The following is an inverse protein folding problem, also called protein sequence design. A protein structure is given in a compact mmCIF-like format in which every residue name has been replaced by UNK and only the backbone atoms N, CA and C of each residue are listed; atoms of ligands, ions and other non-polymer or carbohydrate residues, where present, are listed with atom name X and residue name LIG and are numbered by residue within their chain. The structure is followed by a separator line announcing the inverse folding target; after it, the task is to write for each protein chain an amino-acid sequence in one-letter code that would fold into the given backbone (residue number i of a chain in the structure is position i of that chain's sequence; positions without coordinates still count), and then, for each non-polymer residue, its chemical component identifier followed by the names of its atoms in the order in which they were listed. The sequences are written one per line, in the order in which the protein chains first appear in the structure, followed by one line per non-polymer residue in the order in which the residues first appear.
data_IF_683081088440
#
_entry.id   IF_683081088440
#
_cell.length_a   1.000
_cell.length_b   1.000
_cell.length_c   1.000
_cell.angle_alpha   90.00
_cell.angle_beta   90.00
_cell.angle_gamma   90.00
#
_symmetry.space_group_name_H-M   'P 1'
#
loop_
_entity.id
_entity.type
_entity.pdbx_description
1 polymer ?
#
# COMPACT_ATOMS: atom_id res chain seq x y z
N UNK A 1 -60.79 9.71 -81.03
CA UNK A 1 -60.59 8.54 -80.30
C UNK A 1 -60.79 8.62 -78.73
N UNK A 2 -61.81 7.80 -78.44
CA UNK A 2 -62.17 7.93 -76.69
C UNK A 2 -60.97 7.37 -75.62
N UNK A 3 -60.60 7.93 -75.05
CA UNK A 3 -59.80 7.21 -73.59
C UNK A 3 -60.25 7.01 -72.61
N UNK A 4 -60.39 5.35 -72.96
CA UNK A 4 -60.94 4.27 -71.62
C UNK A 4 -59.80 5.13 -70.24
N UNK A 5 -60.35 5.31 -69.55
CA UNK A 5 -59.99 5.38 -68.48
C UNK A 5 -60.56 4.07 -67.14
N UNK A 6 -59.21 3.32 -67.16
CA UNK A 6 -59.57 2.23 -66.58
C UNK A 6 -60.07 2.48 -64.76
N UNK A 7 -61.47 2.35 -64.26
CA UNK A 7 -61.49 2.46 -63.17
C UNK A 7 -60.29 1.51 -61.82
N UNK A 8 -59.89 2.25 -61.10
CA UNK A 8 -59.27 1.72 -60.11
C UNK A 8 -60.37 0.71 -58.94
N UNK A 9 -59.74 -0.54 -58.86
CA UNK A 9 -61.23 -0.93 -58.12
C UNK A 9 -60.59 -0.62 -56.23
N UNK A 10 -61.78 -0.39 -55.73
CA UNK A 10 -61.92 0.03 -54.55
C UNK A 10 -60.15 -0.98 -53.20
N UNK A 11 -60.09 -2.52 -53.79
CA UNK A 11 -59.44 -3.55 -53.06
C UNK A 11 -57.84 -2.59 -53.25
N UNK A 12 -57.61 -2.58 -54.48
CA UNK A 12 -56.06 -1.74 -54.90
C UNK A 12 -55.59 -0.60 -53.74
N UNK A 13 -56.82 0.44 -53.43
CA UNK A 13 -56.35 1.19 -52.55
C UNK A 13 -56.54 1.14 -51.43
N UNK A 14 -56.62 -0.29 -50.91
CA UNK A 14 -56.65 -0.68 -49.48
C UNK A 14 -55.59 -1.16 -49.58
N UNK A 15 -54.87 -2.11 -49.99
CA UNK A 15 -53.31 -2.87 -49.85
C UNK A 15 -52.40 -1.66 -50.32
N UNK A 16 -52.40 -0.65 -51.17
CA UNK A 16 -51.47 0.30 -51.33
C UNK A 16 -51.48 1.17 -49.83
N UNK A 17 -52.63 1.64 -49.19
CA UNK A 17 -52.40 2.11 -47.56
C UNK A 17 -51.57 1.30 -46.75
N UNK A 18 -52.09 0.01 -46.65
CA UNK A 18 -51.66 -0.58 -45.44
C UNK A 18 -50.07 -0.81 -46.07
N UNK A 19 -49.32 -0.92 -47.19
CA UNK A 19 -48.20 -0.77 -47.45
C UNK A 19 -47.59 0.58 -47.44
N UNK A 20 -47.89 1.69 -47.12
CA UNK A 20 -47.51 2.62 -46.97
C UNK A 20 -47.91 2.81 -45.62
N UNK A 21 -48.81 2.80 -44.40
CA UNK A 21 -48.68 2.72 -43.17
C UNK A 21 -47.80 2.26 -42.79
N UNK A 22 -47.24 0.55 -43.53
CA UNK A 22 -46.47 -0.52 -42.64
C UNK A 22 -44.96 0.15 -42.72
N UNK A 23 -44.38 1.08 -43.72
CA UNK A 23 -43.57 1.78 -44.23
C UNK A 23 -43.48 2.90 -43.10
N UNK A 24 -44.14 3.48 -43.15
CA UNK A 24 -44.28 4.63 -42.11
C UNK A 24 -43.50 4.34 -40.43
N UNK A 25 -44.05 3.20 -40.52
CA UNK A 25 -43.91 2.58 -38.54
C UNK A 25 -42.29 2.08 -38.34
N UNK A 26 -42.15 1.08 -39.46
CA UNK A 26 -40.51 0.44 -39.61
C UNK A 26 -39.57 2.13 -39.85
N UNK A 27 -39.75 3.23 -40.39
CA UNK A 27 -38.58 4.27 -40.47
C UNK A 27 -39.17 5.03 -39.15
N UNK A 28 -39.84 5.23 -38.49
CA UNK A 28 -39.83 5.80 -37.14
C UNK A 28 -39.11 5.04 -36.07
N UNK A 29 -39.44 3.74 -36.21
CA UNK A 29 -39.17 2.62 -35.17
C UNK A 29 -37.02 2.49 -35.28
N UNK A 30 -36.67 2.78 -36.43
CA UNK A 30 -35.40 2.50 -36.71
C UNK A 30 -34.95 4.32 -36.50
N UNK A 31 -35.43 5.39 -36.02
CA UNK A 31 -35.08 6.40 -35.93
C UNK A 31 -34.77 6.60 -34.41
N UNK A 32 -36.08 5.73 -33.64
CA UNK A 32 -35.82 5.89 -32.12
C UNK A 32 -34.73 4.97 -31.49
N UNK A 33 -34.75 4.32 -32.31
CA UNK A 33 -33.71 2.92 -32.06
C UNK A 33 -31.75 3.53 -32.22
N UNK A 34 -32.08 3.89 -32.88
CA UNK A 34 -30.37 4.87 -33.63
C UNK A 34 -30.02 6.24 -32.46
N UNK A 35 -31.43 7.05 -32.11
CA UNK A 35 -30.65 7.70 -31.33
C UNK A 35 -30.89 7.56 -29.96
N UNK A 36 -31.46 6.10 -29.36
CA UNK A 36 -31.00 5.33 -28.22
C UNK A 36 -29.40 5.07 -27.93
N UNK A 37 -29.32 4.05 -29.07
CA UNK A 37 -27.78 3.82 -28.80
C UNK A 37 -26.73 4.70 -28.82
N UNK A 38 -27.12 5.69 -29.68
CA UNK A 38 -25.95 7.27 -29.79
C UNK A 38 -25.82 7.91 -28.22
N UNK A 39 -26.71 7.92 -27.42
CA UNK A 39 -26.62 8.52 -25.75
C UNK A 39 -26.77 7.63 -24.97
N UNK A 40 -25.99 6.59 -24.95
CA UNK A 40 -25.70 5.71 -24.28
C UNK A 40 -24.13 5.15 -23.85
N UNK A 41 -23.35 5.37 -25.37
CA UNK A 41 -22.20 5.47 -25.29
C UNK A 41 -21.50 7.12 -24.56
N UNK A 42 -22.05 7.00 -23.56
CA UNK A 42 -21.15 8.01 -22.76
C UNK A 42 -20.01 7.64 -22.64
N UNK A 43 -18.71 8.07 -23.14
CA UNK A 43 -17.45 8.23 -23.23
C UNK A 43 -16.98 7.72 -22.11
N UNK A 44 -16.66 6.68 -22.01
CA UNK A 44 -16.11 5.97 -20.70
C UNK A 44 -14.77 6.79 -20.57
N UNK A 45 -14.32 8.06 -19.43
CA UNK A 45 -12.74 8.15 -19.54
C UNK A 45 -11.98 7.29 -19.70
N UNK A 46 -11.08 7.94 -20.42
CA UNK A 46 -10.16 6.97 -21.06
C UNK A 46 -9.50 6.50 -20.05
N UNK A 47 -9.47 5.32 -19.75
CA UNK A 47 -8.93 4.28 -18.73
C UNK A 47 -7.06 4.89 -18.28
N UNK A 48 -7.24 5.66 -17.17
CA UNK A 48 -5.74 6.19 -16.61
C UNK A 48 -4.88 5.31 -16.70
N UNK A 49 -3.83 5.35 -17.63
CA UNK A 49 -2.44 4.50 -17.22
C UNK A 49 -2.30 4.81 -16.29
N UNK A 50 -2.37 4.04 -15.18
CA UNK A 50 -1.67 4.46 -13.64
C UNK A 50 -0.33 4.06 -14.38
N UNK A 51 0.37 4.97 -14.34
CA UNK A 51 1.88 5.10 -14.38
C UNK A 51 2.36 4.29 -12.99
N UNK A 52 3.74 3.43 -13.48
CA UNK A 52 3.63 2.54 -11.98
C UNK A 52 4.06 3.25 -11.02
N UNK A 53 4.33 3.11 -10.18
CA UNK A 53 4.85 4.36 -8.67
C UNK A 53 5.88 4.18 -9.09
N UNK A 54 6.66 4.94 -8.06
CA UNK A 54 8.60 4.92 -8.00
C UNK A 54 8.75 4.26 -7.05
N UNK A 55 7.73 4.48 -5.45
CA UNK A 55 7.95 3.52 -4.76
C UNK A 55 7.02 2.32 -4.13
N UNK A 56 7.02 1.48 -5.26
CA UNK A 56 5.95 0.52 -5.20
C UNK A 56 5.68 -0.21 -4.14
N UNK A 57 6.99 -0.45 -3.01
CA UNK A 57 6.45 -1.09 -1.50
C UNK A 57 6.44 -0.75 -0.67
N UNK A 58 6.48 0.62 -1.05
CA UNK A 58 5.83 2.12 0.21
C UNK A 58 4.47 2.24 -0.13
N UNK A 59 3.78 2.04 -1.36
CA UNK A 59 2.23 2.72 -1.60
C UNK A 59 1.61 0.98 -1.11
N UNK A 60 2.41 -0.13 -1.50
CA UNK A 60 1.72 -1.42 -1.28
C UNK A 60 0.98 -1.55 0.20
N UNK A 61 1.84 -0.43 1.29
CA UNK A 61 1.81 -0.44 2.66
C UNK A 61 0.68 0.75 3.22
N UNK A 62 1.59 2.22 2.24
CA UNK A 62 0.96 3.49 3.07
C UNK A 62 0.55 4.22 2.01
N UNK A 63 0.57 4.04 0.58
CA UNK A 63 0.21 4.08 -0.48
C UNK A 63 -1.49 4.56 -0.32
N UNK A 64 -1.97 5.67 -1.68
CA UNK A 64 -3.24 6.09 -1.64
C UNK A 64 -4.43 4.51 -1.75
N UNK A 65 -4.02 3.70 -1.93
CA UNK A 65 -4.84 2.19 -1.91
C UNK A 65 -3.83 1.28 -1.37
N UNK A 66 -3.58 1.30 -0.35
CA UNK A 66 -2.96 -0.01 0.09
C UNK A 66 -2.92 -1.12 0.10
N UNK A 67 -2.36 -2.37 -0.14
CA UNK A 67 -2.76 -3.62 -0.44
C UNK A 67 -3.08 -4.66 0.86
N UNK A 68 -4.83 -4.81 0.72
CA UNK A 68 -5.44 -5.34 2.15
C UNK A 68 -5.19 -6.29 2.36
N UNK A 69 -4.12 -6.84 1.82
CA UNK A 69 -3.45 -8.68 2.39
C UNK A 69 -2.69 -8.06 3.37
N UNK A 70 -1.45 -6.69 3.00
CA UNK A 70 -0.90 -7.05 3.99
C UNK A 70 -0.97 -6.35 5.07
N UNK A 71 -0.57 -6.86 6.57
CA UNK A 71 -1.29 -6.59 7.63
C UNK A 71 0.02 -6.28 8.71
N UNK A 72 -0.17 -5.30 9.82
CA UNK A 72 0.89 -4.83 10.23
C UNK A 72 0.69 -4.89 11.98
N UNK A 73 1.67 -5.10 12.20
CA UNK A 73 2.26 -4.87 13.62
C UNK A 73 3.06 -3.29 13.97
N UNK A 74 1.84 -2.33 15.07
CA UNK A 74 2.74 -1.22 15.17
C UNK A 74 3.61 -1.63 16.47
N UNK A 75 5.04 -1.24 16.68
CA UNK A 75 5.48 -1.40 18.12
C UNK A 75 5.14 -0.20 18.85
N UNK A 76 5.44 1.31 17.95
CA UNK A 76 5.22 2.30 18.82
C UNK A 76 3.52 2.99 19.62
N UNK A 77 2.74 1.27 19.50
CA UNK A 77 1.61 1.47 19.98
C UNK A 77 1.67 1.54 21.81
N UNK A 78 1.31 2.39 22.37
CA UNK A 78 1.00 3.19 23.52
C UNK A 78 1.71 3.73 23.54
N UNK A 79 2.56 4.83 22.69
CA UNK A 79 3.19 5.94 22.86
C UNK A 79 1.95 7.35 22.12
N UNK A 80 2.58 8.48 22.69
CA UNK A 80 1.36 9.64 22.16
C UNK A 80 1.15 9.75 21.11
N UNK A 81 0.46 10.11 20.22
CA UNK A 81 0.07 11.32 18.62
C UNK A 81 1.95 11.65 18.10
N UNK A 82 2.18 11.84 18.94
CA UNK A 82 3.89 12.37 18.59
C UNK A 82 4.80 11.85 18.52
N UNK A 83 4.47 10.31 19.09
CA UNK A 83 5.36 9.24 18.90
C UNK A 83 6.17 9.44 20.50
N UNK A 84 6.72 8.12 20.56
CA UNK A 84 7.84 7.95 22.02
C UNK A 84 9.04 9.15 22.24
N UNK A 85 9.05 9.52 23.01
CA UNK A 85 9.72 10.62 23.07
C UNK A 85 10.83 9.99 24.20
N UNK A 86 12.17 10.49 24.07
CA UNK A 86 13.84 10.61 25.16
C UNK A 86 14.43 11.96 24.80
N UNK A 87 14.34 12.80 26.24
CA UNK A 87 15.26 13.79 25.90
C UNK A 87 16.77 13.70 26.64
N UNK A 88 16.79 12.54 27.12
CA UNK A 88 18.13 12.19 27.61
C UNK A 88 18.89 11.79 26.21
N UNK A 89 20.18 11.83 26.38
CA UNK A 89 21.37 11.30 25.28
C UNK A 89 21.40 9.58 25.55
N UNK A 90 21.29 8.83 24.54
CA UNK A 90 21.46 7.40 24.33
C UNK A 90 22.93 7.05 25.38
N UNK A 91 23.79 7.86 24.96
CA UNK A 91 25.00 7.06 26.04
C UNK A 91 24.36 7.22 27.09
N UNK A 92 23.64 8.20 27.81
CA UNK A 92 23.22 8.29 29.67
C UNK A 92 22.03 7.22 29.34
N UNK A 93 21.34 7.06 28.44
CA UNK A 93 19.78 6.29 28.64
C UNK A 93 19.02 6.01 27.90
N UNK A 94 19.84 4.56 27.64
CA UNK A 94 19.23 3.92 25.83
C UNK A 94 17.99 3.32 26.25
N UNK A 95 16.74 3.97 26.06
CA UNK A 95 15.63 3.97 25.95
C UNK A 95 14.71 3.97 24.75
N UNK A 96 14.25 3.03 24.67
CA UNK A 96 13.40 2.52 23.93
C UNK A 96 12.60 1.39 23.81
N UNK A 97 11.66 0.98 23.14
CA UNK A 97 10.60 0.26 23.16
C UNK A 97 10.79 -1.68 23.34
N UNK A 98 10.85 -2.03 24.33
CA UNK A 98 11.03 -3.49 24.75
C UNK A 98 9.81 -3.85 24.64
N UNK A 99 9.27 -4.90 23.93
CA UNK A 99 8.50 -5.61 23.51
C UNK A 99 8.33 -7.19 23.35
N UNK A 100 7.08 -8.08 23.27
CA UNK A 100 7.42 -9.68 22.94
C UNK A 100 5.82 -9.98 21.91
N UNK A 101 6.06 -10.69 21.19
CA UNK A 101 5.12 -11.03 20.15
C UNK A 101 4.94 -12.61 19.80
N UNK A 102 3.81 -12.70 19.81
CA UNK A 102 3.70 -14.15 19.48
C UNK A 102 3.08 -13.97 17.75
N UNK A 103 3.99 -15.40 17.01
CA UNK A 103 3.62 -15.37 15.69
C UNK A 103 2.86 -16.37 15.15
N UNK A 104 1.69 -16.48 14.52
CA UNK A 104 1.02 -17.56 13.84
C UNK A 104 1.40 -17.86 12.29
N UNK A 105 1.06 -19.15 11.96
CA UNK A 105 0.80 -19.20 10.74
C UNK A 105 2.32 -18.64 9.76
N UNK A 106 2.40 -18.64 8.50
CA UNK A 106 3.50 -18.08 7.43
C UNK A 106 3.62 -16.96 6.99
N UNK A 107 4.39 -16.13 7.12
CA UNK A 107 4.49 -14.90 6.48
C UNK A 107 5.44 -15.16 4.99
N UNK A 108 4.83 -14.45 3.96
CA UNK A 108 5.91 -14.71 2.41
C UNK A 108 6.34 -13.67 2.93
N UNK A 109 5.93 -12.50 3.00
CA UNK A 109 6.71 -11.16 3.04
C UNK A 109 6.66 -10.45 3.77
N UNK A 110 7.75 -9.42 4.41
CA UNK A 110 7.76 -8.51 5.50
C UNK A 110 8.51 -7.48 5.34
N UNK A 111 8.40 -5.84 6.23
CA UNK A 111 9.22 -5.06 5.79
C UNK A 111 9.53 -4.73 7.47
N UNK A 112 10.19 -3.71 7.90
CA UNK A 112 10.62 -3.03 8.68
C UNK A 112 10.38 -1.32 8.01
N UNK A 113 9.49 -1.10 8.62
CA UNK A 113 9.18 0.47 8.53
C UNK A 113 9.15 1.35 9.80
N UNK A 114 10.27 2.59 9.76
CA UNK A 114 10.95 3.60 10.47
C UNK A 114 10.78 4.86 10.15
N UNK A 115 9.95 5.32 11.18
CA UNK A 115 9.93 7.14 11.43
C UNK A 115 10.09 7.55 12.34
N UNK A 116 11.63 8.56 12.69
CA UNK A 116 12.21 8.70 13.72
C UNK A 116 12.70 9.47 13.62
N UNK A 117 13.06 10.43 14.11
CA UNK A 117 13.61 11.81 14.55
C UNK A 117 14.18 12.24 15.33
N UNK A 118 15.12 13.31 15.68
CA UNK A 118 15.81 13.89 16.25
C UNK A 118 15.71 15.49 17.20
N UNK A 119 15.91 15.97 17.82
CA UNK A 119 15.43 17.47 18.04
C UNK A 119 13.95 17.84 18.15
N UNK A 120 12.91 16.35 18.53
CA UNK A 120 11.57 16.20 18.20
C UNK A 120 11.16 16.50 17.22
N UNK A 121 11.86 17.16 15.51
CA UNK A 121 10.79 17.24 14.53
C UNK A 121 11.85 17.21 13.49
N UNK A 122 13.56 17.07 13.72
CA UNK A 122 14.63 17.10 12.43
C UNK A 122 15.11 15.53 12.01
N UNK A 123 15.48 15.58 11.11
CA UNK A 123 15.77 14.15 10.49
C UNK A 123 17.16 13.90 10.95
N UNK A 124 17.12 12.78 11.30
CA UNK A 124 18.62 11.78 11.91
C UNK A 124 19.52 12.42 10.78
N UNK A 125 20.99 12.46 11.40
CA UNK A 125 21.81 12.48 10.40
C UNK A 125 22.72 11.76 10.57
N UNK A 126 24.14 11.58 9.69
CA UNK A 126 25.31 10.71 9.81
C UNK A 126 25.38 10.37 11.37
N UNK A 127 25.67 11.11 12.30
CA UNK A 127 26.06 11.11 13.75
C UNK A 127 24.40 10.01 14.24
N UNK A 128 23.21 10.12 13.62
CA UNK A 128 22.68 9.71 14.69
C UNK A 128 21.96 8.35 13.93
N UNK A 129 21.60 6.99 14.53
CA UNK A 129 21.34 6.03 13.81
C UNK A 129 19.85 5.33 14.14
N UNK A 130 19.90 4.63 13.92
CA UNK A 130 18.26 3.34 14.64
C UNK A 130 19.12 2.00 14.69
N UNK A 131 18.72 1.86 16.19
CA UNK A 131 18.97 0.37 16.86
C UNK A 131 17.60 -0.41 16.71
N UNK A 132 18.02 -1.83 16.15
CA UNK A 132 16.32 -2.51 16.20
C UNK A 132 17.33 -3.96 16.62
N UNK A 133 16.99 -5.05 17.16
CA UNK A 133 17.07 -5.89 17.26
C UNK A 133 15.85 -6.76 17.15
N UNK A 134 16.06 -8.43 16.94
CA UNK A 134 14.60 -9.36 17.13
C UNK A 134 15.73 -10.66 17.14
N UNK A 135 14.79 -11.05 18.46
CA UNK A 135 15.64 -12.17 19.31
C UNK A 135 17.06 -11.74 20.11
N UNK A 136 17.25 -10.99 19.95
CA UNK A 136 18.99 -10.56 20.29
C UNK A 136 19.60 -10.47 19.39
N UNK A 137 19.35 -10.66 17.84
CA UNK A 137 19.58 -10.52 16.93
C UNK A 137 19.39 -9.02 16.13
N UNK A 138 20.14 -8.41 15.57
CA UNK A 138 20.49 -6.76 15.21
C UNK A 138 21.57 -5.79 16.27
N UNK A 139 21.52 -4.89 15.68
CA UNK A 139 22.02 -3.60 16.35
C UNK A 139 21.68 -2.55 15.94
N UNK A 140 22.88 -1.39 15.54
CA UNK A 140 22.57 -0.20 14.72
C UNK A 140 22.43 -0.69 13.30
N UNK A 141 21.04 -0.45 12.51
CA UNK A 141 20.81 -0.60 11.13
C UNK A 141 22.07 0.61 9.83
N UNK A 142 22.20 -0.21 9.19
CA UNK A 142 23.02 0.74 8.49
C UNK A 142 21.97 1.14 6.93
N UNK A 143 22.13 2.54 6.89
CA UNK A 143 20.95 2.84 5.37
C UNK A 143 22.28 2.53 4.24
N UNK A 144 21.95 1.13 3.96
CA UNK A 144 22.64 0.73 2.31
C UNK A 144 21.54 0.67 1.17
N UNK A 145 22.12 -0.38 0.39
CA UNK A 145 21.60 -0.59 -1.10
C UNK A 145 20.46 -1.59 -0.89
N UNK A 146 20.33 -1.51 0.43
CA UNK A 146 18.90 -2.68 0.36
C UNK A 146 18.15 -1.94 1.49
N UNK A 147 17.83 -1.02 1.34
CA UNK A 147 17.02 0.15 1.92
C UNK A 147 15.79 0.62 0.80
N UNK A 148 14.72 0.46 0.71
CA UNK A 148 13.60 0.04 -0.13
C UNK A 148 13.32 1.98 -0.31
N UNK A 149 13.00 2.57 -1.90
CA UNK A 149 12.64 4.02 -1.68
C UNK A 149 11.08 4.40 -1.27
N UNK A 150 11.41 5.34 -0.39
CA UNK A 150 10.26 6.11 0.15
C UNK A 150 10.01 7.48 -0.21
N UNK A 151 8.82 7.98 -0.38
CA UNK A 151 8.58 9.06 -0.56
C UNK A 151 9.15 10.29 0.07
N UNK A 152 9.83 11.72 -0.18
CA UNK A 152 10.95 12.80 1.03
C UNK A 152 9.52 13.19 1.75
N UNK A 153 9.98 13.40 3.38
CA UNK A 153 9.21 13.65 4.03
C UNK A 153 10.48 14.76 5.66
N UNK A 154 9.91 15.67 6.43
CA UNK A 154 10.71 16.31 6.89
C UNK A 154 11.16 15.73 8.21
N UNK A 155 11.36 14.63 8.51
CA UNK A 155 11.81 13.88 9.08
C UNK A 155 12.57 12.60 8.65
N UNK A 156 13.70 11.24 9.53
CA UNK A 156 14.04 10.14 8.71
C UNK A 156 13.12 9.35 8.77
N UNK A 157 12.85 8.90 7.37
CA UNK A 157 11.81 7.79 6.93
C UNK A 157 13.07 6.06 6.49
N UNK A 158 12.63 5.31 6.73
CA UNK A 158 13.09 4.02 6.46
C UNK A 158 12.09 2.83 5.95
N UNK A 159 11.98 2.16 4.92
CA UNK A 159 11.80 1.22 5.00
C UNK A 159 12.35 -0.48 4.19
N UNK A 160 12.86 -0.88 5.40
CA UNK A 160 13.41 -2.27 5.17
C UNK A 160 13.07 -3.57 4.68
N UNK A 161 13.60 -4.19 3.26
CA UNK A 161 13.26 -5.34 3.49
C UNK A 161 13.46 -6.41 4.61
N UNK A 162 12.65 -7.07 5.40
CA UNK A 162 13.23 -8.08 6.38
C UNK A 162 13.79 -9.61 6.09
N UNK A 163 14.22 -9.39 4.12
CA UNK A 163 14.95 -10.66 3.83
C UNK A 163 16.40 -10.33 3.93
N UNK A 164 16.62 -8.46 4.40
CA UNK A 164 17.83 -8.17 4.11
C UNK A 164 18.28 -7.00 4.83
N UNK A 165 18.16 -7.35 6.00
CA UNK A 165 18.36 -6.16 7.01
C UNK A 165 19.93 -6.01 7.14
N UNK A 166 20.82 -5.04 6.75
CA UNK A 166 22.20 -4.54 7.55
C UNK A 166 21.91 -3.91 8.93
N UNK A 167 22.98 -4.04 9.69
CA UNK A 167 23.36 -3.82 11.29
C UNK A 167 24.80 -3.88 10.87
N UNK A 168 24.90 -3.09 12.23
CA UNK A 168 26.27 -3.26 13.12
C UNK A 168 25.93 -3.63 14.65
N UNK A 169 26.19 -4.66 14.77
CA UNK A 169 26.70 -4.84 16.27
C UNK A 169 27.64 -4.47 16.97
N UNK A 170 28.66 -3.89 16.80
CA UNK A 170 29.58 -3.71 17.18
C UNK A 170 30.77 -3.11 15.99
N UNK A 171 31.05 -1.25 16.35
CA UNK A 171 31.64 -0.17 15.59
C UNK A 171 32.64 -1.09 14.29
N UNK A 172 31.65 -0.30 12.81
CA UNK A 172 32.94 -0.55 12.12
C UNK A 172 32.47 -2.51 11.71
N UNK A 173 31.42 -3.35 12.10
CA UNK A 173 31.12 -4.57 12.05
C UNK A 173 30.38 -4.75 11.41
N UNK A 174 29.73 -4.79 9.96
CA UNK A 174 28.03 -5.08 9.40
C UNK A 174 27.82 -6.61 9.28
N UNK A 175 26.61 -6.86 9.25
CA UNK A 175 25.75 -8.01 9.05
C UNK A 175 25.06 -8.01 8.11
N UNK A 176 24.70 -8.22 7.07
CA UNK A 176 23.37 -8.24 6.63
C UNK A 176 22.71 -9.94 6.69
N UNK A 177 21.86 -9.70 7.67
CA UNK A 177 20.83 -10.89 8.09
C UNK A 177 19.24 -10.82 7.76
N UNK A 178 18.75 -12.19 7.05
CA UNK A 178 17.25 -12.03 6.72
C UNK A 178 16.75 -12.54 7.91
N UNK A 179 15.67 -11.30 8.47
CA UNK A 179 15.09 -10.97 9.37
C UNK A 179 13.58 -12.01 9.48
N UNK A 180 13.14 -11.74 8.16
CA UNK A 180 11.45 -12.71 7.63
C UNK A 180 11.95 -14.13 8.40
N UNK A 181 13.34 -15.07 8.10
CA UNK A 181 13.87 -16.16 8.30
C UNK A 181 13.52 -16.12 9.88
N UNK A 182 14.28 -15.36 10.69
CA UNK A 182 14.59 -15.49 12.06
C UNK A 182 12.65 -15.35 12.73
N UNK A 183 11.72 -14.58 12.13
CA UNK A 183 10.70 -14.55 12.45
C UNK A 183 9.97 -16.04 12.50
N UNK A 184 10.36 -16.64 11.36
CA UNK A 184 9.55 -17.88 10.73
C UNK A 184 10.09 -19.21 12.09
N UNK A 185 11.38 -19.01 12.09
CA UNK A 185 12.33 -19.96 13.35
C UNK A 185 11.36 -20.09 14.86
N UNK A 186 10.66 -19.21 14.83
CA UNK A 186 10.45 -19.10 16.69
C UNK A 186 8.75 -18.63 16.58
N UNK A 187 8.32 -19.47 17.51
CA UNK A 187 6.87 -18.98 17.53
C UNK A 187 6.88 -17.60 18.50
N UNK A 188 8.33 -17.38 19.29
CA UNK A 188 7.78 -15.74 19.86
C UNK A 188 8.86 -15.19 19.28
N UNK A 189 8.86 -13.63 19.66
CA UNK A 189 10.17 -12.74 19.22
C UNK A 189 9.97 -11.76 20.44
N UNK A 190 11.16 -11.50 20.75
CA UNK A 190 11.33 -10.21 21.31
C UNK A 190 11.99 -9.37 20.03
N UNK A 191 11.46 -7.77 20.63
CA UNK A 191 12.31 -6.75 20.19
C UNK A 191 13.13 -6.00 20.92
N UNK A 192 13.77 -4.98 20.72
CA UNK A 192 14.32 -3.89 21.46
C UNK A 192 14.39 -2.97 20.09
N UNK A 193 13.98 -1.57 20.34
CA UNK A 193 14.24 -0.71 19.23
C UNK A 193 14.19 1.13 20.02
N UNK A 194 15.64 1.39 19.31
CA UNK A 194 15.86 3.02 20.24
C UNK A 194 16.24 3.95 18.31
N UNK A 195 16.24 5.06 18.75
CA UNK A 195 17.04 6.02 17.97
C UNK A 195 18.07 6.38 18.86
N UNK A 196 19.32 5.55 18.18
CA UNK A 196 20.45 5.88 18.74
C UNK A 196 21.56 7.72 18.65
N UNK A 197 21.23 8.28 19.34
CA UNK A 197 21.71 9.59 19.63
C UNK A 197 22.20 10.30 20.63
N UNK A 198 22.67 11.05 20.85
CA UNK A 198 23.26 12.35 21.98
C UNK A 198 22.51 13.21 21.82
N UNK A 199 21.55 13.26 20.85
CA UNK A 199 20.76 14.50 21.02
C UNK A 199 19.13 14.87 21.31
N UNK A 200 18.85 15.46 22.35
CA UNK A 200 17.56 15.41 22.89
C UNK A 200 16.55 15.21 21.81
N UNK A 201 15.67 14.77 22.34
CA UNK A 201 14.23 15.30 21.30
C UNK A 201 14.16 13.60 20.38
N UNK A 202 15.04 12.40 21.19
CA UNK A 202 14.81 11.27 20.37
C UNK A 202 13.25 10.76 20.30
N UNK A 203 12.90 10.70 19.14
CA UNK A 203 11.27 9.92 19.04
C UNK A 203 11.27 8.97 17.92
N UNK A 204 10.75 8.29 18.94
CA UNK A 204 10.21 7.38 17.43
C UNK A 204 8.85 7.11 17.46
N UNK A 205 8.59 7.86 15.96
CA UNK A 205 7.36 8.10 15.74
C UNK A 205 6.59 7.09 15.15
N UNK A 206 6.74 6.13 14.39
CA UNK A 206 6.55 4.76 13.79
C UNK A 206 7.56 3.64 13.70
N UNK A 207 7.55 2.47 14.68
CA UNK A 207 8.49 1.41 13.94
C UNK A 207 7.29 0.29 14.12
N UNK A 208 7.43 -0.51 12.99
CA UNK A 208 6.61 -1.33 12.61
C UNK A 208 7.13 -2.53 11.59
N UNK A 209 5.99 -3.61 11.86
CA UNK A 209 6.48 -4.56 10.59
C UNK A 209 4.83 -4.57 9.99
N UNK A 210 5.02 -4.54 8.65
CA UNK A 210 4.03 -4.70 7.54
C UNK A 210 4.59 -6.21 7.62
N UNK A 211 3.79 -6.81 7.11
CA UNK A 211 3.55 -8.35 6.71
C UNK A 211 2.80 -8.79 5.68
N UNK A 212 2.93 -9.95 4.82
CA UNK A 212 1.93 -10.57 4.30
C UNK A 212 1.77 -12.40 4.17
N UNK A 213 0.83 -12.68 4.66
CA UNK A 213 0.66 -14.16 4.74
C UNK A 213 1.01 -14.84 3.15
N UNK A 214 1.32 -16.24 3.92
CA UNK A 214 1.60 -17.17 2.54
C UNK A 214 0.83 -17.74 2.48
N UNK A 215 0.31 -17.92 0.80
CA UNK A 215 -0.78 -18.44 0.33
C UNK A 215 -1.45 -20.01 0.96
N UNK A 216 -2.72 -19.87 1.12
CA UNK A 216 -3.60 -20.93 2.06
C UNK A 216 -3.08 -21.14 3.39
N UNK A 217 -2.36 -19.57 3.88
CA UNK A 217 -1.86 -19.80 5.18
C UNK A 217 -2.71 -18.31 5.64
N UNK A 218 -3.48 -18.33 7.29
CA UNK A 218 -3.62 -17.48 8.26
C UNK A 218 -2.55 -17.12 9.15
N UNK A 219 -1.69 -15.94 8.69
CA UNK A 219 -0.94 -15.56 9.37
C UNK A 219 -0.71 -14.50 10.47
N UNK A 220 -0.55 -14.46 11.88
CA UNK A 220 -0.72 -13.07 12.68
C UNK A 220 0.57 -12.58 13.79
N UNK A 221 0.82 -11.62 13.83
CA UNK A 221 1.62 -11.33 14.91
C UNK A 221 1.04 -10.56 15.65
N UNK A 222 0.91 -10.93 16.95
CA UNK A 222 0.36 -10.43 18.02
C UNK A 222 1.46 -10.12 19.39
N UNK A 223 1.00 -8.91 20.08
CA UNK A 223 1.65 -8.34 20.72
C UNK A 223 0.94 -9.41 22.49
N UNK A 224 2.36 -10.17 23.18
CA UNK A 224 2.10 -10.97 24.11
C UNK A 224 2.09 -10.32 25.10
N UNK A 225 0.88 -10.56 25.67
CA UNK A 225 0.51 -9.40 27.10
C UNK A 225 0.90 -10.64 28.10
#
# INVERSE_FOLDING_TARGET
MPIKIKKLQVEDLIVYGIIIIAASFAYIGSSYIVNRIQTSESEKPPTLIEKPSVYPDYDAIKGEAPDEKIKLIRFTDGCEENGCVSDFPATKFFNGIKKNYLIKGKISRGYLYIEAAVDYKRPLTNYDDFYFTLNYTGGHLYSDENLLPTPPIDISRYLYDLRSITYSYQQGVYKNVNFLSLLQRSRTFNIHTAVSSDRPGRVLKEVSIYYQCAEGYDCSIEEKK
#
